data_IF_890488792196
#
_entry.id   IF_890488792196
#
_cell.length_a   1.000
_cell.length_b   1.000
_cell.length_c   1.000
_cell.angle_alpha   90.00
_cell.angle_beta   90.00
_cell.angle_gamma   90.00
#
_symmetry.space_group_name_H-M   'P 1'
#
loop_
_entity.id
_entity.type
_entity.pdbx_description
1 polymer ?
#
# COMPACT_ATOMS: atom_id res chain seq x y z
N UNK A 1 0.85 -6.36 -5.12
CA UNK A 1 -0.35 -5.87 -5.10
C UNK A 1 -0.76 -5.17 -3.84
N UNK A 2 -0.56 -4.31 -3.93
CA UNK A 2 -0.55 -3.71 -2.01
C UNK A 2 -2.04 -3.54 -1.29
N UNK A 3 -2.89 -2.93 -2.35
CA UNK A 3 -4.15 -2.78 -2.58
C UNK A 3 -5.15 -3.73 -1.74
N UNK A 4 -4.85 -4.80 -2.38
CA UNK A 4 -5.37 -6.17 -1.70
C UNK A 4 -4.68 -7.02 -0.45
N UNK A 5 -3.07 -6.64 -0.19
CA UNK A 5 -2.86 -6.79 1.41
C UNK A 5 -3.12 -6.09 2.36
N UNK A 6 -3.83 -4.92 2.10
CA UNK A 6 -4.63 -4.28 2.78
C UNK A 6 -6.54 -3.54 2.96
N UNK A 7 -6.85 -4.44 2.93
CA UNK A 7 -8.12 -4.45 2.39
C UNK A 7 -8.81 -3.61 3.22
N UNK A 8 -8.52 -3.00 4.13
CA UNK A 8 -9.57 -2.46 5.43
C UNK A 8 -8.98 -0.73 4.58
N UNK A 9 -8.44 -0.70 3.99
CA UNK A 9 -7.92 0.56 2.99
C UNK A 9 -8.92 0.50 2.19
N UNK A 10 -9.35 -0.33 1.12
CA UNK A 10 -10.73 -0.53 0.22
C UNK A 10 -11.63 0.02 0.71
N UNK A 11 -12.20 0.03 1.87
CA UNK A 11 -13.39 0.78 2.08
C UNK A 11 -13.45 2.38 2.43
N UNK A 12 -12.06 3.04 2.73
CA UNK A 12 -11.78 4.49 2.43
C UNK A 12 -12.01 5.07 0.80
N UNK A 13 -11.97 4.03 0.05
CA UNK A 13 -12.08 4.49 -1.52
C UNK A 13 -13.48 4.53 -2.03
N UNK A 14 -14.41 4.32 -1.77
CA UNK A 14 -16.04 4.68 -1.77
C UNK A 14 -16.22 6.01 -1.84
N UNK A 15 -15.08 6.41 -0.42
CA UNK A 15 -15.59 8.00 -0.23
C UNK A 15 -14.62 9.21 -1.20
N UNK A 16 -13.93 8.74 -2.04
CA UNK A 16 -13.52 9.30 -2.73
C UNK A 16 -14.03 10.40 -4.03
N UNK A 17 -15.30 10.09 -4.12
CA UNK A 17 -16.54 11.18 -5.18
C UNK A 17 -17.01 12.14 -4.23
N UNK A 18 -16.87 11.98 -3.13
CA UNK A 18 -17.54 12.79 -1.85
C UNK A 18 -16.21 13.80 -1.73
N UNK A 19 -15.14 13.19 -1.82
CA UNK A 19 -13.78 14.26 -1.55
C UNK A 19 -13.36 14.84 -2.29
N UNK A 20 -13.45 14.39 -3.76
CA UNK A 20 -13.32 15.18 -5.15
C UNK A 20 -14.44 16.16 -5.40
N UNK A 21 -15.57 16.04 -4.88
CA UNK A 21 -16.81 17.14 -4.75
C UNK A 21 -16.23 18.56 -4.01
N UNK A 22 -15.64 17.74 -2.46
CA UNK A 22 -15.33 18.98 -1.57
C UNK A 22 -13.85 19.63 -2.12
N UNK A 23 -13.17 19.30 -2.81
CA UNK A 23 -11.61 19.59 -3.64
C UNK A 23 -12.04 20.63 -4.64
N UNK A 24 -12.92 20.10 -5.27
CA UNK A 24 -13.61 21.10 -6.52
C UNK A 24 -14.43 22.66 -6.23
N UNK A 25 -15.16 22.10 -4.84
CA UNK A 25 -15.83 23.13 -4.36
C UNK A 25 -14.94 24.27 -3.74
N UNK A 26 -13.75 23.78 -2.81
CA UNK A 26 -13.01 24.42 -2.23
C UNK A 26 -11.76 25.07 -2.72
N UNK A 27 -11.23 24.58 -4.04
CA UNK A 27 -9.69 24.20 -4.51
C UNK A 27 -10.13 24.99 -6.22
N UNK A 28 -9.22 25.67 -6.36
CA UNK A 28 -9.27 26.28 -7.90
C UNK A 28 -8.71 25.30 -9.15
N UNK A 29 -8.94 25.00 -10.07
CA UNK A 29 -9.05 23.57 -10.81
C UNK A 29 -7.42 23.27 -11.29
N UNK A 30 -6.72 24.40 -11.22
CA UNK A 30 -5.14 24.48 -11.49
C UNK A 30 -4.14 23.61 -10.52
N UNK A 31 -4.79 23.97 -9.10
CA UNK A 31 -4.29 23.15 -8.16
C UNK A 31 -4.85 21.72 -7.78
N UNK A 32 -5.89 21.77 -8.45
CA UNK A 32 -6.40 20.09 -8.54
C UNK A 32 -5.64 19.51 -9.29
N UNK A 33 -5.42 19.88 -10.44
CA UNK A 33 -4.32 18.93 -11.60
C UNK A 33 -2.90 19.38 -10.54
N UNK A 34 -2.32 20.45 -10.49
CA UNK A 34 -1.13 20.02 -9.97
C UNK A 34 -1.06 19.05 -8.88
N UNK A 35 -1.98 18.62 -8.17
CA UNK A 35 -1.92 17.74 -7.33
C UNK A 35 -2.30 16.43 -7.82
N UNK A 36 -3.02 16.09 -8.62
CA UNK A 36 -3.26 14.95 -9.46
C UNK A 36 -2.01 14.70 -10.30
N UNK A 37 -0.62 15.38 -10.99
CA UNK A 37 0.06 15.07 -11.25
C UNK A 37 1.37 14.86 -10.60
N UNK A 38 1.83 15.89 -9.37
CA UNK A 38 2.54 15.32 -8.47
C UNK A 38 2.54 13.72 -8.21
N UNK A 39 0.85 13.38 -7.42
CA UNK A 39 1.15 12.46 -7.11
C UNK A 39 0.91 10.88 -7.99
N UNK A 40 0.92 11.58 -9.28
CA UNK A 40 1.15 10.55 -10.52
C UNK A 40 2.45 10.05 -10.48
N UNK A 41 3.63 11.09 -10.02
CA UNK A 41 4.85 11.13 -10.44
C UNK A 41 5.17 10.51 -9.17
N UNK A 42 4.79 10.90 -8.03
CA UNK A 42 4.73 10.11 -6.89
C UNK A 42 4.64 8.34 -6.84
N UNK A 43 3.71 8.06 -7.81
CA UNK A 43 3.82 6.76 -8.02
C UNK A 43 4.46 6.02 -8.63
N UNK A 44 5.07 6.22 -9.63
CA UNK A 44 5.84 6.12 -10.82
C UNK A 44 7.37 5.13 -9.65
N UNK A 45 7.87 5.11 -8.73
CA UNK A 45 8.50 4.41 -8.10
C UNK A 45 8.19 2.28 -7.96
N UNK A 46 6.64 2.79 -7.88
CA UNK A 46 6.17 1.18 -7.71
C UNK A 46 7.07 0.51 -9.24
N UNK A 47 6.85 0.88 -9.97
CA UNK A 47 7.74 0.42 -11.03
C UNK A 47 8.60 0.28 -11.02
N UNK A 48 9.25 0.54 -10.35
CA UNK A 48 10.89 0.08 -10.41
C UNK A 48 11.30 -0.69 -9.31
N UNK A 49 10.43 -1.40 -8.52
CA UNK A 49 10.06 -2.16 -7.49
C UNK A 49 10.52 -1.57 -6.51
N UNK A 50 10.54 -0.56 -5.99
CA UNK A 50 10.62 0.44 -5.22
C UNK A 50 9.22 0.47 -4.09
N UNK A 51 9.67 0.72 -2.82
CA UNK A 51 8.48 0.71 -1.90
C UNK A 51 8.97 2.17 -1.05
N UNK A 52 7.73 2.62 -0.47
CA UNK A 52 7.83 3.55 0.36
C UNK A 52 7.98 3.23 1.54
N UNK A 53 8.84 3.90 2.52
CA UNK A 53 8.92 3.21 3.88
C UNK A 53 7.44 3.19 4.79
N UNK A 54 6.69 4.39 4.17
CA UNK A 54 5.14 4.77 4.83
C UNK A 54 4.48 3.85 3.99
N UNK A 55 4.05 3.26 4.49
CA UNK A 55 3.18 1.65 4.28
C UNK A 55 2.05 2.13 3.01
N UNK A 56 1.39 3.49 4.12
CA UNK A 56 -0.01 3.47 3.24
C UNK A 56 0.22 4.43 2.39
N UNK A 57 1.40 5.01 1.80
CA UNK A 57 1.65 6.16 1.02
C UNK A 57 1.28 5.89 -0.18
N UNK A 58 1.07 4.88 -1.09
CA UNK A 58 0.78 4.39 -1.86
C UNK A 58 -0.93 4.15 -2.35
N UNK A 59 -1.48 3.94 -1.12
CA UNK A 59 -3.00 4.24 -0.56
C UNK A 59 -3.53 5.26 -0.99
N UNK A 60 -2.63 5.83 -0.16
CA UNK A 60 -3.15 8.09 0.15
C UNK A 60 -3.07 8.15 -1.53
N UNK A 61 -1.70 7.88 -2.27
CA UNK A 61 -1.63 8.47 -3.60
C UNK A 61 -2.63 8.24 -4.54
N UNK A 62 -3.24 6.91 -4.70
CA UNK A 62 -3.90 6.33 -5.14
C UNK A 62 -5.60 7.02 -5.12
N UNK A 63 -5.53 7.38 -3.76
CA UNK A 63 -6.90 7.75 -3.71
C UNK A 63 -6.93 9.44 -3.57
N UNK A 64 -5.84 9.96 -3.76
CA UNK A 64 -6.36 10.88 -4.12
C UNK A 64 -6.13 11.46 -5.78
N UNK A 65 -5.71 10.57 -6.18
CA UNK A 65 -5.39 10.63 -7.67
C UNK A 65 -6.68 10.26 -8.28
N UNK A 66 -7.78 9.63 -7.29
CA UNK A 66 -8.90 9.12 -7.80
C UNK A 66 -9.73 10.31 -7.36
N UNK A 67 -9.54 10.61 -6.70
CA UNK A 67 -10.45 12.23 -5.66
C UNK A 67 -9.89 13.23 -6.84
N UNK A 68 -8.90 13.98 -7.23
CA UNK A 68 -8.84 14.95 -7.98
C UNK A 68 -8.83 14.65 -9.32
N UNK A 69 -8.73 13.39 -10.06
CA UNK A 69 -9.31 12.90 -11.18
C UNK A 69 -10.84 12.78 -11.39
N UNK A 70 -11.74 12.39 -9.93
CA UNK A 70 -12.84 13.20 -10.18
C UNK A 70 -13.51 14.60 -10.02
N UNK A 71 -12.83 15.23 -9.05
CA UNK A 71 -13.25 16.57 -9.13
C UNK A 71 -13.03 17.49 -10.26
N UNK A 72 -12.27 17.18 -11.29
CA UNK A 72 -12.37 17.38 -12.68
C UNK A 72 -13.54 17.07 -13.26
N UNK A 73 -13.64 15.76 -13.12
CA UNK A 73 -14.79 15.68 -14.05
C UNK A 73 -15.94 15.97 -13.77
N UNK A 74 -16.75 16.10 -12.35
CA UNK A 74 -17.56 17.43 -12.06
C UNK A 74 -17.49 18.60 -12.22
N UNK A 75 -16.86 19.15 -13.10
CA UNK A 75 -16.63 20.76 -12.88
C UNK A 75 -17.71 20.90 -14.44
N UNK A 76 -18.50 19.92 -15.31
CA UNK A 76 -19.50 20.23 -16.15
C UNK A 76 -20.86 19.90 -15.49
N UNK A 77 -20.66 18.88 -14.21
CA UNK A 77 -21.89 18.46 -13.92
C UNK A 77 -22.99 19.18 -13.30
N UNK A 78 -24.12 19.31 -13.89
CA UNK A 78 -25.52 20.39 -12.89
C UNK A 78 -25.36 19.78 -11.40
N UNK A 79 -25.81 18.65 -11.17
CA UNK A 79 -26.28 17.87 -9.76
C UNK A 79 -25.10 17.52 -9.25
N UNK A 80 -23.67 18.36 -8.64
CA UNK A 80 -22.81 17.46 -8.19
C UNK A 80 -22.61 16.99 -7.00
N UNK A 81 -22.99 17.17 -6.19
CA UNK A 81 -23.81 16.23 -5.31
C UNK A 81 -24.18 15.02 -5.11
N UNK A 82 -25.55 15.35 -5.47
CA UNK A 82 -25.83 13.92 -6.02
C UNK A 82 -25.50 12.80 -6.92
N UNK A 83 -25.02 13.52 -7.50
CA UNK A 83 -23.76 12.26 -8.29
C UNK A 83 -22.42 12.01 -7.48
N UNK A 84 -22.40 12.59 -6.63
CA UNK A 84 -21.03 12.51 -5.97
C UNK A 84 -21.52 10.97 -4.66
N UNK A 85 -23.05 11.85 -4.43
CA UNK A 85 -23.56 10.55 -2.78
C UNK A 85 -23.88 9.01 -3.94
N UNK A 86 -24.49 9.41 -4.89
CA UNK A 86 -25.06 8.06 -5.87
C UNK A 86 -23.76 7.62 -6.36
N UNK A 87 -22.54 7.89 -7.03
CA UNK A 87 -21.55 7.61 -6.77
C UNK A 87 -20.98 6.55 -5.86
N UNK A 88 -20.88 7.12 -4.96
CA UNK A 88 -20.13 6.39 -3.69
C UNK A 88 -20.98 5.24 -3.10
N UNK A 89 -22.61 5.61 -3.20
CA UNK A 89 -23.31 4.33 -2.67
C UNK A 89 -23.21 2.93 -3.72
N UNK A 90 -22.88 3.65 -5.26
CA UNK A 90 -22.68 2.27 -6.18
C UNK A 90 -21.66 1.62 -6.23
N UNK A 91 -20.38 2.39 -5.55
CA UNK A 91 -18.97 2.11 -5.91
C UNK A 91 -19.25 1.38 -3.91
N UNK A 92 -20.00 0.97 -3.26
CA UNK A 92 -20.06 -0.02 -1.91
C UNK A 92 -20.10 -1.28 -2.26
N UNK A 93 -20.77 -1.34 -3.17
CA UNK A 93 -20.87 -3.08 -3.63
C UNK A 93 -19.79 -3.72 -4.59
N UNK A 94 -19.42 -3.16 -5.65
CA UNK A 94 -18.26 -3.95 -5.59
C UNK A 94 -16.52 -3.49 -5.70
N UNK A 95 -16.39 -2.21 -4.54
CA UNK A 95 -15.31 -2.02 -3.67
C UNK A 95 -15.22 -2.99 -2.63
N UNK A 96 -16.83 -3.53 -2.18
CA UNK A 96 -17.16 -3.80 -0.81
C UNK A 96 -17.49 -5.96 -0.87
N UNK A 97 -17.25 -6.09 -1.96
CA UNK A 97 -17.21 -7.62 -2.55
C UNK A 97 -15.68 -7.58 -2.61
N UNK A 98 -14.87 -6.55 -3.68
CA UNK A 98 -13.51 -7.17 -3.29
C UNK A 98 -12.70 -6.99 -2.53
N UNK A 99 -13.25 -6.38 -1.25
CA UNK A 99 -12.49 -6.24 0.18
C UNK A 99 -12.84 -7.48 0.90
N UNK A 100 -14.10 -7.59 0.54
CA UNK A 100 -14.63 -9.51 0.97
C UNK A 100 -13.93 -10.76 1.06
N UNK A 101 -13.91 -10.84 -0.64
CA UNK A 101 -12.80 -11.83 -1.10
C UNK A 101 -11.25 -11.73 -1.04
N UNK A 102 -10.97 -10.12 -0.66
CA UNK A 102 -9.74 -10.07 -0.69
C UNK A 102 -9.04 -10.29 1.11
N UNK A 103 -10.40 -9.81 1.81
CA UNK A 103 -10.15 -10.71 3.19
C UNK A 103 -10.31 -12.50 3.48
N UNK A 104 -10.75 -12.86 2.62
CA UNK A 104 -10.38 -14.19 2.54
C UNK A 104 -9.34 -14.84 1.58
N UNK A 105 -8.95 -13.84 0.90
CA UNK A 105 -7.31 -14.77 0.49
C UNK A 105 -6.24 -14.82 1.26
N UNK A 106 -6.40 -14.48 2.13
CA UNK A 106 -5.17 -14.43 3.28
C UNK A 106 -4.50 -13.40 4.04
N UNK A 107 -4.13 -13.00 4.87
CA UNK A 107 -3.17 -12.07 5.28
C UNK A 107 -1.96 -11.63 5.45
N UNK A 108 -1.04 -10.74 5.10
CA UNK A 108 0.09 -10.78 5.33
C UNK A 108 0.31 -9.70 6.38
N UNK A 109 0.90 -10.03 7.70
CA UNK A 109 1.81 -9.30 8.98
C UNK A 109 3.11 -9.32 9.05
N UNK A 110 3.29 -8.09 8.93
CA UNK A 110 4.66 -8.05 9.85
C UNK A 110 4.48 -8.00 11.29
N UNK A 111 5.34 -8.90 11.75
CA UNK A 111 5.45 -8.98 13.31
C UNK A 111 6.07 -8.58 13.78
N UNK A 112 7.97 -8.38 13.06
CA UNK A 112 8.38 -7.70 13.85
C UNK A 112 9.87 -6.84 13.06
N UNK A 113 9.94 -5.85 12.74
CA UNK A 113 11.39 -5.27 11.91
C UNK A 113 12.56 -5.37 12.60
N UNK A 114 13.51 -5.42 12.07
CA UNK A 114 15.17 -5.03 12.37
C UNK A 114 15.75 -3.99 11.93
N UNK A 115 16.72 -2.90 12.20
CA UNK A 115 17.36 -2.24 11.35
C UNK A 115 18.85 -2.97 11.46
N UNK A 116 19.90 -3.14 10.53
CA UNK A 116 20.92 -3.36 10.00
C UNK A 116 21.44 -2.74 9.36
N UNK A 117 22.50 -1.44 9.47
CA UNK A 117 23.16 -0.53 9.03
C UNK A 117 21.81 -0.18 7.64
N UNK A 118 22.31 -0.27 5.99
CA UNK A 118 21.92 0.47 5.06
C UNK A 118 20.43 -0.24 4.90
N UNK A 119 19.84 -1.60 6.06
CA UNK A 119 18.71 -2.70 5.67
C UNK A 119 17.46 -2.62 6.72
N UNK A 120 16.61 -3.02 6.18
CA UNK A 120 15.68 -3.36 7.65
C UNK A 120 15.20 -4.63 6.97
N UNK A 121 15.44 -5.55 7.91
CA UNK A 121 14.38 -7.06 7.75
C UNK A 121 13.20 -7.26 8.70
N UNK A 122 12.30 -7.52 7.81
CA UNK A 122 11.16 -7.77 8.15
C UNK A 122 10.61 -9.00 8.47
N UNK A 123 10.42 -9.48 9.46
CA UNK A 123 9.67 -10.79 9.55
C UNK A 123 8.15 -10.77 9.94
N UNK A 124 7.78 -11.80 8.15
CA UNK A 124 6.49 -10.96 8.28
C UNK A 124 5.53 -12.73 8.29
N UNK A 125 4.77 -12.99 8.46
CA UNK A 125 3.67 -13.82 8.67
C UNK A 125 2.50 -13.57 7.48
N UNK A 126 2.71 -15.28 6.81
CA UNK A 126 1.65 -15.02 5.58
C UNK A 126 0.72 -15.93 6.09
N UNK A 127 -0.93 -15.33 5.97
CA UNK A 127 -1.20 -16.67 6.11
C UNK A 127 -2.32 -16.66 5.61
N UNK A 128 -2.39 -17.88 4.56
CA UNK A 128 -3.10 -17.72 3.43
C UNK A 128 -4.32 -18.58 4.27
N UNK A 129 -5.75 -18.49 3.00
CA UNK A 129 -6.99 -19.15 3.28
C UNK A 129 -7.26 -20.41 3.47
N UNK A 130 -6.22 -21.54 3.22
CA UNK A 130 -5.92 -22.97 3.75
C UNK A 130 -4.55 -23.34 3.75
N UNK A 131 -4.56 -23.60 5.02
CA UNK A 131 -2.82 -24.06 5.37
C UNK A 131 -2.40 -23.31 6.55
N UNK A 132 -1.39 -23.91 7.31
CA UNK A 132 -0.88 -23.53 8.21
C UNK A 132 0.05 -21.94 7.79
N UNK A 133 0.43 -20.67 8.77
CA UNK A 133 0.97 -19.63 8.52
C UNK A 133 2.64 -19.60 7.68
N UNK A 134 2.67 -19.35 6.83
CA UNK A 134 4.50 -19.33 6.51
C UNK A 134 5.40 -17.82 6.79
N UNK A 135 6.04 -18.20 7.83
CA UNK A 135 6.75 -17.26 8.23
C UNK A 135 7.90 -17.35 7.54
N UNK A 136 8.26 -16.16 6.85
CA UNK A 136 9.19 -15.51 5.86
C UNK A 136 10.14 -14.21 6.51
N UNK A 137 11.19 -14.18 6.62
CA UNK A 137 11.90 -12.68 6.52
C UNK A 137 12.39 -12.19 5.24
N UNK A 138 11.97 -11.00 5.52
CA UNK A 138 12.14 -9.85 4.18
C UNK A 138 13.46 -9.40 4.10
N UNK A 139 14.45 -9.27 3.52
CA UNK A 139 15.32 -8.22 3.35
C UNK A 139 15.10 -6.90 2.75
N UNK A 140 15.22 -6.01 3.17
CA UNK A 140 15.04 -4.78 2.27
C UNK A 140 16.26 -4.03 2.57
N UNK A 141 16.38 -3.18 1.43
CA UNK A 141 17.66 -2.19 1.19
C UNK A 141 16.80 -0.78 1.21
N UNK A 142 17.74 0.18 1.91
CA UNK A 142 17.51 1.69 1.56
C UNK A 142 17.55 2.31 0.36
N UNK A 143 17.08 2.85 -0.09
CA UNK A 143 17.26 3.55 -1.89
C UNK A 143 18.55 4.89 -1.61
N UNK A 144 18.59 5.41 -2.42
CA UNK A 144 19.44 6.34 -2.40
C UNK A 144 18.77 7.59 -1.74
N UNK A 145 17.42 8.17 -1.72
CA UNK A 145 16.59 8.79 -0.79
C UNK A 145 15.90 7.62 0.35
N UNK A 146 15.86 7.93 1.53
CA UNK A 146 15.80 7.86 2.52
C UNK A 146 14.37 7.12 3.05
N UNK A 147 13.73 7.66 1.58
CA UNK A 147 12.02 7.04 1.91
C UNK A 147 11.58 6.12 1.02
N UNK A 148 12.38 5.62 0.42
CA UNK A 148 12.87 4.60 -0.20
C UNK A 148 13.45 3.00 -0.31
N UNK A 149 12.64 2.27 -0.40
CA UNK A 149 13.51 0.54 0.34
C UNK A 149 12.56 -0.36 -0.70
N UNK A 150 13.31 -1.11 -0.74
CA UNK A 150 13.98 -2.04 -2.15
C UNK A 150 13.59 -3.92 -1.23
N UNK A 151 12.77 -4.35 -1.96
CA UNK A 151 13.12 -5.74 -1.28
C UNK A 151 14.14 -6.92 -2.10
N UNK A 152 15.57 -7.05 -1.60
CA UNK A 152 16.35 -7.74 -2.57
C UNK A 152 16.91 -8.82 -1.72
N UNK A 153 15.88 -9.18 -1.23
CA UNK A 153 15.88 -11.20 -0.29
C UNK A 153 15.07 -11.36 -0.02
N UNK A 154 14.67 -12.68 0.31
CA UNK A 154 13.38 -13.49 1.35
C UNK A 154 13.89 -14.82 1.69
N UNK A 155 13.64 -15.04 2.58
CA UNK A 155 14.24 -16.56 3.31
C UNK A 155 12.58 -17.11 3.91
N UNK A 156 12.01 -18.73 3.67
CA UNK A 156 11.13 -18.94 4.73
C UNK A 156 12.07 -19.52 5.88
N UNK A 157 11.34 -19.00 7.42
CA UNK A 157 11.57 -19.72 8.35
C UNK A 157 11.09 -21.17 8.68
N UNK A 158 12.34 -21.59 8.65
CA UNK A 158 12.07 -23.08 8.76
C UNK A 158 12.54 -23.22 10.62
N UNK A 159 11.40 -23.50 11.34
CA UNK A 159 11.46 -23.42 12.71
C UNK A 159 12.34 -24.95 13.58
N UNK A 160 12.94 -25.30 12.76
CA UNK A 160 14.04 -26.19 12.52
C UNK A 160 15.08 -26.38 13.16
N UNK A 161 15.98 -24.91 13.48
CA UNK A 161 17.31 -24.69 14.04
C UNK A 161 17.44 -23.83 15.12
N UNK A 162 17.89 -24.13 16.33
CA UNK A 162 18.07 -23.14 17.32
C UNK A 162 19.34 -22.07 16.68
N UNK A 163 19.09 -21.87 15.93
CA UNK A 163 20.38 -20.92 15.33
C UNK A 163 19.52 -19.49 15.19
N UNK A 164 19.87 -18.88 16.21
CA UNK A 164 19.44 -16.98 16.58
C UNK A 164 20.21 -16.16 14.97
N UNK A 165 20.72 -17.27 14.30
CA UNK A 165 21.49 -16.60 13.09
C UNK A 165 20.38 -16.47 11.68
N UNK A 166 19.95 -15.49 11.29
CA UNK A 166 19.60 -15.81 9.65
C UNK A 166 20.79 -15.13 8.83
N UNK A 167 21.02 -16.31 7.85
CA UNK A 167 22.04 -15.52 6.33
C UNK A 167 21.17 -15.74 5.51
N UNK A 168 21.02 -14.30 4.87
CA UNK A 168 20.82 -13.91 3.49
C UNK A 168 21.73 -14.30 2.26
N UNK A 169 21.18 -14.89 1.06
CA UNK A 169 21.97 -14.71 -0.15
C UNK A 169 22.57 -13.40 -0.44
N UNK A 170 21.68 -12.22 -0.52
CA UNK A 170 22.16 -11.29 -1.29
C UNK A 170 22.95 -10.56 -0.02
N UNK A 171 24.37 -10.59 -0.83
CA UNK A 171 26.08 -9.33 0.12
C UNK A 171 26.54 -10.56 1.54
N UNK A 172 25.56 -12.09 1.72
CA UNK A 172 25.43 -12.79 2.79
C UNK A 172 25.39 -11.82 4.03
N UNK A 173 24.68 -10.86 3.81
CA UNK A 173 23.91 -10.28 5.45
C UNK A 173 23.46 -11.26 6.16
N UNK A 174 23.36 -11.77 7.37
CA UNK A 174 23.87 -12.26 8.90
C UNK A 174 23.27 -11.17 9.56
N UNK A 175 21.99 -11.99 10.21
CA UNK A 175 21.61 -11.27 11.51
C UNK A 175 21.00 -11.77 12.52
N UNK A 176 21.04 -11.81 13.69
CA UNK A 176 20.55 -12.36 14.62
C UNK A 176 19.29 -11.65 14.98
N UNK A 177 18.36 -13.15 14.96
CA UNK A 177 16.79 -12.90 15.54
C UNK A 177 16.77 -13.10 17.18
N UNK A 178 17.60 -13.00 17.92
CA UNK A 178 17.28 -13.27 19.50
C UNK A 178 17.87 -12.13 20.39
N UNK A 179 18.16 -11.33 19.85
CA UNK A 179 18.59 -9.89 20.24
C UNK A 179 18.20 -8.94 19.69
#
# INVERSE_FOLDING_TARGET
MYIFAHPELIFFFFSFPILGWILQAGLPTKIISYVLYTSLVLLLPIFTGYSYIIENLYAILVYTILACGYGLLLKGAKRKILTSILLSIVLVFPLGFIAFIGAMAGTITVEQHWEIKDYRVDYVRDQGFSGGPLLTYRLKKYGFIPIFIKEVDSKVDNDTTNNCTVKFQYKNVSFNKCN
#
